data_IF_454187972547
#
_entry.id   IF_454187972547
#
_cell.length_a   1.000
_cell.length_b   1.000
_cell.length_c   1.000
_cell.angle_alpha   90.00
_cell.angle_beta   90.00
_cell.angle_gamma   90.00
#
_symmetry.space_group_name_H-M   'P 1'
#
loop_
_entity.id
_entity.type
_entity.pdbx_description
1 polymer ?
#
# COMPACT_ATOMS: atom_id res chain seq x y z
N UNK A 1 36.86 -31.43 -68.23
CA UNK A 1 35.86 -32.11 -67.41
C UNK A 1 35.92 -32.15 -65.57
N UNK A 2 35.55 -30.41 -65.54
CA UNK A 2 35.60 -29.61 -64.12
C UNK A 2 33.95 -29.66 -64.34
N UNK A 3 33.49 -30.00 -62.62
CA UNK A 3 32.64 -29.40 -62.36
C UNK A 3 31.84 -30.56 -61.12
N UNK A 4 32.28 -30.46 -60.17
CA UNK A 4 31.42 -30.52 -58.80
C UNK A 4 32.89 -30.61 -57.68
N UNK A 5 32.99 -29.39 -57.00
CA UNK A 5 32.88 -29.44 -55.55
C UNK A 5 32.90 -28.01 -55.23
N UNK A 6 31.43 -27.54 -54.86
CA UNK A 6 31.36 -26.03 -53.90
C UNK A 6 29.83 -25.85 -53.56
N UNK A 7 29.53 -27.09 -53.07
CA UNK A 7 28.05 -26.72 -52.09
C UNK A 7 28.40 -27.65 -50.24
N UNK A 8 28.91 -26.96 -50.08
CA UNK A 8 28.67 -27.51 -48.44
C UNK A 8 29.71 -26.44 -47.31
N UNK A 9 28.91 -25.30 -47.57
CA UNK A 9 29.28 -24.31 -46.42
C UNK A 9 29.11 -23.02 -46.21
N UNK A 10 27.89 -23.35 -46.54
CA UNK A 10 26.85 -22.17 -45.90
C UNK A 10 25.32 -22.42 -44.84
N UNK A 11 25.62 -23.21 -43.60
CA UNK A 11 24.51 -23.47 -43.15
C UNK A 11 25.19 -23.36 -41.33
N UNK A 12 25.83 -22.80 -41.18
CA UNK A 12 25.67 -22.59 -39.36
C UNK A 12 26.49 -21.19 -38.94
N UNK A 13 25.52 -20.24 -39.86
CA UNK A 13 25.76 -18.74 -39.32
C UNK A 13 24.13 -18.40 -38.50
N UNK A 14 23.45 -19.04 -37.72
CA UNK A 14 22.07 -18.01 -37.81
C UNK A 14 21.85 -18.41 -36.30
N UNK A 15 22.71 -19.12 -35.41
CA UNK A 15 21.83 -18.94 -33.76
C UNK A 15 22.79 -17.99 -32.95
N UNK A 16 23.60 -16.89 -33.65
CA UNK A 16 23.69 -15.91 -32.72
C UNK A 16 22.63 -14.91 -32.45
N UNK A 17 21.58 -15.40 -32.15
CA UNK A 17 20.81 -13.80 -31.39
C UNK A 17 21.54 -13.23 -30.31
N UNK A 18 21.75 -12.09 -30.00
CA UNK A 18 21.98 -11.54 -28.81
C UNK A 18 20.71 -11.56 -28.01
N UNK A 19 20.48 -12.01 -26.54
CA UNK A 19 20.10 -11.67 -25.82
C UNK A 19 19.96 -10.16 -25.45
N UNK A 20 18.89 -9.83 -26.30
CA UNK A 20 19.29 -8.06 -25.37
C UNK A 20 18.64 -8.28 -23.88
N UNK A 21 19.43 -8.32 -23.06
CA UNK A 21 19.11 -8.19 -21.76
C UNK A 21 18.80 -6.64 -21.72
N UNK A 22 17.08 -6.36 -21.90
CA UNK A 22 16.79 -5.52 -21.06
C UNK A 22 16.85 -5.35 -20.25
N UNK A 23 17.46 -4.23 -19.78
CA UNK A 23 17.68 -3.66 -18.98
C UNK A 23 16.69 -3.34 -17.54
N UNK A 24 16.26 -4.10 -16.77
CA UNK A 24 15.27 -4.12 -15.77
C UNK A 24 16.09 -3.38 -15.00
N UNK A 25 16.75 -2.49 -14.97
CA UNK A 25 17.52 -1.43 -13.78
C UNK A 25 17.10 -0.39 -13.29
N UNK A 26 15.59 -0.47 -13.76
CA UNK A 26 14.60 0.65 -12.88
C UNK A 26 14.73 0.15 -11.40
N UNK A 27 15.14 -0.33 -10.31
CA UNK A 27 14.72 -0.42 -9.06
C UNK A 27 14.69 1.13 -9.14
N UNK A 28 13.45 1.62 -8.51
CA UNK A 28 12.70 2.98 -7.78
C UNK A 28 12.89 2.00 -6.45
N UNK A 29 14.16 2.42 -6.32
CA UNK A 29 14.17 2.61 -4.63
C UNK A 29 13.17 3.18 -4.34
N UNK A 30 12.20 3.24 -4.61
CA UNK A 30 10.65 3.90 -3.78
C UNK A 30 10.75 3.88 -2.42
N UNK A 31 10.92 5.48 -1.76
CA UNK A 31 11.43 5.69 0.04
C UNK A 31 10.64 4.60 0.44
N UNK A 32 10.72 3.28 1.45
CA UNK A 32 10.23 2.36 1.86
C UNK A 32 8.79 3.97 2.31
N UNK A 33 7.51 3.61 1.54
CA UNK A 33 6.17 3.79 2.39
C UNK A 33 6.86 3.94 3.50
N UNK A 34 7.10 5.65 4.47
CA UNK A 34 6.83 6.08 5.23
C UNK A 34 5.64 5.38 6.00
N UNK A 35 5.10 4.70 7.30
CA UNK A 35 3.69 4.66 7.38
C UNK A 35 3.37 5.65 7.93
N UNK A 36 2.48 6.33 6.43
CA UNK A 36 1.47 7.06 7.08
C UNK A 36 1.04 7.37 8.19
N UNK A 37 0.90 8.75 8.89
CA UNK A 37 0.56 8.88 10.15
C UNK A 37 -1.38 8.73 9.73
N UNK A 38 -2.16 8.05 10.30
CA UNK A 38 -3.51 8.06 10.63
C UNK A 38 -3.97 8.98 10.12
N UNK A 39 -4.80 9.07 8.77
CA UNK A 39 -5.56 10.56 7.87
C UNK A 39 -6.07 11.04 9.48
N UNK A 40 -6.61 11.97 9.98
CA UNK A 40 -7.65 12.81 10.54
C UNK A 40 -8.77 12.74 9.94
N UNK A 41 -9.73 12.18 10.88
CA UNK A 41 -11.36 12.34 10.03
C UNK A 41 -11.43 13.50 10.19
N UNK A 42 -12.21 14.04 8.80
CA UNK A 42 -12.37 14.96 8.17
C UNK A 42 -14.19 15.00 7.54
N UNK A 43 -14.56 16.14 7.95
CA UNK A 43 -16.01 16.46 6.84
C UNK A 43 -16.09 18.12 5.93
N UNK A 44 -16.68 17.91 5.10
CA UNK A 44 -17.27 18.78 4.23
C UNK A 44 -18.05 18.81 4.47
N UNK A 45 -19.15 20.36 4.26
CA UNK A 45 -20.71 20.47 3.75
C UNK A 45 -20.32 21.91 3.48
N UNK A 46 -21.46 22.28 2.27
CA UNK A 46 -21.96 23.53 2.15
C UNK A 46 -23.46 23.95 1.55
N UNK A 47 -23.75 25.14 1.84
CA UNK A 47 -24.72 25.79 1.23
C UNK A 47 -24.68 26.86 0.24
N UNK A 48 -25.85 27.51 0.47
CA UNK A 48 -25.89 28.75 -0.50
C UNK A 48 -25.34 30.17 0.21
N UNK A 49 -25.17 29.75 1.41
CA UNK A 49 -24.49 30.66 2.17
C UNK A 49 -22.85 30.62 2.91
N UNK A 50 -22.95 29.16 3.12
CA UNK A 50 -21.90 28.91 3.96
C UNK A 50 -20.98 27.42 3.45
N UNK A 51 -20.04 27.71 3.67
CA UNK A 51 -19.06 26.30 3.58
C UNK A 51 -18.64 26.12 5.13
N UNK A 52 -18.81 24.85 5.45
CA UNK A 52 -17.88 24.35 6.74
C UNK A 52 -16.89 23.29 7.05
N UNK A 53 -15.85 23.06 7.27
CA UNK A 53 -14.90 22.57 7.28
C UNK A 53 -14.46 21.38 8.21
N UNK A 54 -14.71 20.32 8.88
CA UNK A 54 -14.51 19.84 10.47
C UNK A 54 -13.61 18.57 10.21
N UNK A 55 -12.64 18.65 11.38
CA UNK A 55 -11.63 17.66 11.64
C UNK A 55 -11.87 17.17 13.10
N UNK A 56 -11.49 15.87 13.13
CA UNK A 56 -11.54 15.32 14.35
C UNK A 56 -10.45 14.24 14.79
N UNK A 57 -9.71 14.91 15.94
CA UNK A 57 -8.47 14.09 16.19
C UNK A 57 -8.59 13.91 17.69
N UNK A 58 -8.59 12.45 17.75
CA UNK A 58 -9.43 11.51 19.48
C UNK A 58 -10.93 12.57 19.44
N UNK A 59 -10.39 13.23 20.27
CA UNK A 59 -11.92 14.19 21.13
C UNK A 59 -11.60 15.37 20.68
N UNK A 60 -10.88 15.82 19.97
CA UNK A 60 -11.29 17.35 19.67
C UNK A 60 -11.23 17.57 18.88
N UNK A 61 -12.57 18.35 18.25
CA UNK A 61 -12.95 19.05 17.02
C UNK A 61 -12.77 20.13 16.61
N UNK A 62 -12.80 20.27 15.55
CA UNK A 62 -12.12 21.78 14.86
C UNK A 62 -12.98 21.98 13.91
N UNK A 63 -13.26 23.19 13.74
CA UNK A 63 -14.84 23.63 12.43
C UNK A 63 -14.29 24.92 12.01
N UNK A 64 -14.19 25.08 10.93
CA UNK A 64 -13.76 26.23 9.91
C UNK A 64 -15.09 26.63 8.98
N UNK A 65 -15.19 27.94 9.31
CA UNK A 65 -16.94 28.44 8.83
C UNK A 65 -16.00 29.29 7.78
N UNK A 66 -16.68 29.49 6.74
CA UNK A 66 -16.53 30.53 5.50
C UNK A 66 -17.48 30.41 4.85
N UNK A 67 -17.48 32.07 4.31
CA UNK A 67 -18.73 32.17 3.49
C UNK A 67 -18.87 31.25 1.99
N UNK A 68 -19.57 30.87 1.62
CA UNK A 68 -19.65 29.98 0.61
C UNK A 68 -19.23 30.82 -0.67
N UNK A 69 -19.55 32.34 -1.03
CA UNK A 69 -19.26 32.80 -2.19
C UNK A 69 -18.08 33.65 -2.24
N UNK A 70 -17.03 33.93 -1.14
CA UNK A 70 -16.00 34.34 -1.38
C UNK A 70 -14.43 33.69 -0.24
N UNK A 71 -15.14 32.47 0.27
CA UNK A 71 -14.29 32.00 1.48
C UNK A 71 -13.95 32.54 2.37
N UNK A 72 -14.67 33.75 2.31
CA UNK A 72 -13.97 34.94 3.72
C UNK A 72 -14.62 34.36 5.28
N UNK A 73 -13.62 34.12 6.30
CA UNK A 73 -14.14 33.11 7.37
C UNK A 73 -15.47 34.36 8.03
N UNK A 74 -16.15 33.53 8.42
CA UNK A 74 -17.22 34.44 9.39
C UNK A 74 -17.20 34.06 10.80
N UNK A 75 -16.79 35.19 11.35
CA UNK A 75 -17.01 35.66 12.49
C UNK A 75 -18.08 35.82 13.21
N UNK A 76 -18.31 35.65 14.51
CA UNK A 76 -19.10 35.79 15.60
C UNK A 76 -20.42 35.11 15.48
N UNK A 77 -20.58 34.15 14.37
CA UNK A 77 -21.69 32.58 14.25
C UNK A 77 -21.35 32.76 15.71
N UNK A 78 -22.70 31.93 16.16
CA UNK A 78 -23.30 30.77 16.38
C UNK A 78 -23.48 29.89 16.03
N UNK A 79 -22.78 27.89 16.39
CA UNK A 79 -23.04 27.03 15.97
C UNK A 79 -23.34 25.95 16.73
N UNK A 80 -24.86 25.71 16.69
CA UNK A 80 -25.39 24.22 17.41
C UNK A 80 -24.76 23.16 16.54
N UNK A 81 -23.80 22.36 17.18
CA UNK A 81 -23.44 21.10 16.39
C UNK A 81 -23.71 20.08 17.30
N UNK A 82 -24.10 19.17 16.16
CA UNK A 82 -24.03 17.50 16.70
C UNK A 82 -23.79 16.51 15.78
N UNK A 83 -22.93 15.28 16.78
CA UNK A 83 -22.11 14.43 16.01
C UNK A 83 -22.78 13.16 16.52
N UNK A 84 -23.45 12.28 15.17
CA UNK A 84 -24.03 11.40 15.37
C UNK A 84 -25.76 11.97 16.23
N UNK A 85 -26.12 11.66 17.14
CA UNK A 85 -27.35 11.84 17.71
C UNK A 85 -27.22 12.52 19.62
N UNK A 86 -25.47 12.98 19.35
CA UNK A 86 -24.92 13.76 20.40
C UNK A 86 -24.83 15.18 20.20
N UNK A 87 -25.29 16.35 20.99
CA UNK A 87 -24.61 17.78 20.71
C UNK A 87 -23.47 17.95 21.66
N UNK A 88 -23.07 18.86 20.18
CA UNK A 88 -20.91 19.10 21.17
C UNK A 88 -21.17 21.06 21.35
N UNK A 89 -20.53 20.97 22.37
CA UNK A 89 -20.84 22.12 22.75
C UNK A 89 -19.35 22.71 22.16
N UNK A 90 -19.38 24.05 20.78
CA UNK A 90 -18.11 24.68 20.45
C UNK A 90 -18.01 26.11 20.46
N UNK A 91 -16.72 26.17 20.70
CA UNK A 91 -16.74 28.02 21.14
C UNK A 91 -15.64 28.53 20.05
N UNK A 92 -16.21 29.60 19.55
CA UNK A 92 -15.21 30.46 18.67
C UNK A 92 -13.85 30.77 19.02
N UNK A 93 -12.81 30.64 18.65
CA UNK A 93 -11.40 31.10 19.12
C UNK A 93 -10.60 31.98 18.08
N UNK A 94 -10.80 32.45 16.83
CA UNK A 94 -10.59 33.18 15.76
C UNK A 94 -12.06 33.13 15.04
N UNK A 95 -11.94 34.68 14.16
CA UNK A 95 -13.02 34.77 13.31
C UNK A 95 -12.85 33.34 12.04
N UNK A 96 -14.43 32.93 12.19
CA UNK A 96 -14.34 31.26 11.70
C UNK A 96 -14.01 30.23 11.73
N UNK A 97 -12.99 30.07 13.30
CA UNK A 97 -12.54 29.14 13.64
C UNK A 97 -13.07 28.95 14.68
N UNK A 98 -14.04 27.15 15.31
CA UNK A 98 -14.15 26.92 16.42
C UNK A 98 -13.40 25.56 16.74
N UNK A 99 -13.74 25.51 18.13
CA UNK A 99 -12.82 24.01 18.85
C UNK A 99 -14.25 23.98 19.50
N UNK A 100 -14.36 22.16 19.62
CA UNK A 100 -15.09 21.91 21.16
C UNK A 100 -14.48 20.43 20.86
N UNK A 101 -15.13 19.40 22.08
CA UNK A 101 -14.48 18.69 22.83
C UNK A 101 -15.92 17.32 22.31
N UNK A 102 -15.67 16.26 22.03
CA UNK A 102 -16.28 14.86 21.88
C UNK A 102 -16.42 13.86 22.82
N UNK A 103 -17.76 13.63 23.38
CA UNK A 103 -17.42 12.92 24.32
C UNK A 103 -16.52 11.73 24.02
N UNK A 104 -16.23 10.92 23.30
CA UNK A 104 -15.37 10.04 22.77
C UNK A 104 -14.77 10.59 21.46
N UNK A 105 -13.40 9.51 20.81
CA UNK A 105 -13.27 9.62 20.14
C UNK A 105 -14.47 9.23 18.93
N UNK A 106 -14.03 9.77 17.36
CA UNK A 106 -15.37 8.51 16.40
C UNK A 106 -15.01 7.27 16.51
N UNK A 107 -16.15 6.50 16.47
CA UNK A 107 -15.70 5.44 16.04
C UNK A 107 -15.73 5.13 14.39
N UNK A 108 -14.83 3.60 13.93
CA UNK A 108 -14.87 3.29 12.83
C UNK A 108 -16.45 3.23 11.91
N UNK A 109 -16.42 3.62 10.52
CA UNK A 109 -17.41 3.58 10.18
C UNK A 109 -17.95 4.99 9.74
N UNK A 110 -19.07 5.36 9.49
CA UNK A 110 -19.61 6.78 8.69
C UNK A 110 -20.64 7.22 10.03
N UNK A 111 -20.09 8.61 10.34
CA UNK A 111 -20.77 9.22 11.71
C UNK A 111 -21.14 10.58 11.23
N UNK A 112 -22.49 10.67 10.86
CA UNK A 112 -23.23 11.88 9.88
C UNK A 112 -22.98 13.27 11.35
N UNK A 113 -23.02 14.17 10.78
CA UNK A 113 -22.86 15.91 11.47
C UNK A 113 -23.53 16.54 11.16
N UNK A 114 -24.30 16.92 11.77
CA UNK A 114 -25.36 18.68 11.50
C UNK A 114 -24.67 19.47 12.33
N UNK A 115 -25.25 20.97 11.61
CA UNK A 115 -24.27 22.16 12.19
C UNK A 115 -25.25 22.87 11.70
N UNK A 116 -26.18 23.89 12.89
CA UNK A 116 -26.57 24.90 12.64
C UNK A 116 -25.83 26.34 12.52
N UNK A 117 -26.24 26.75 11.82
CA UNK A 117 -25.39 28.20 11.63
C UNK A 117 -26.30 29.28 12.21
N UNK A 118 -25.99 30.65 12.95
CA UNK A 118 -26.63 31.42 12.95
C UNK A 118 -25.76 32.70 12.73
N UNK A 119 -25.64 33.83 11.94
CA UNK A 119 -24.48 34.69 11.72
C UNK A 119 -25.51 35.99 11.15
N UNK A 120 -25.19 36.96 11.91
CA UNK A 120 -26.19 38.18 11.97
C UNK A 120 -27.86 38.10 11.48
N UNK A 121 -28.22 37.59 10.43
CA UNK A 121 -29.80 37.75 10.33
C UNK A 121 -29.58 36.27 9.45
N UNK A 122 -28.53 36.00 9.24
CA UNK A 122 -28.74 34.73 8.15
C UNK A 122 -28.45 32.87 9.31
N UNK A 123 -29.45 32.50 8.66
CA UNK A 123 -29.78 31.45 9.81
C UNK A 123 -29.69 29.97 8.10
N UNK A 124 -28.97 28.75 8.75
CA UNK A 124 -28.37 27.98 8.06
C UNK A 124 -28.30 26.61 8.51
N UNK A 125 -28.77 25.31 7.31
CA UNK A 125 -28.15 23.88 8.06
C UNK A 125 -27.87 23.34 7.51
N UNK A 126 -26.18 23.04 7.90
CA UNK A 126 -25.18 22.07 6.92
C UNK A 126 -25.07 20.32 7.39
N UNK A 127 -24.75 20.16 6.76
CA UNK A 127 -24.72 18.52 6.82
C UNK A 127 -23.74 17.95 6.53
N UNK A 128 -23.16 16.82 7.00
CA UNK A 128 -21.84 16.16 6.51
C UNK A 128 -21.82 14.56 7.04
N UNK A 129 -20.96 14.08 6.56
CA UNK A 129 -20.55 12.71 7.51
C UNK A 129 -19.15 12.82 7.91
N UNK A 130 -18.68 12.27 9.04
CA UNK A 130 -17.27 11.57 8.99
C UNK A 130 -17.09 10.75 8.86
N UNK A 131 -16.10 9.51 7.73
CA UNK A 131 -15.86 8.39 7.00
C UNK A 131 -14.42 8.32 7.90
N UNK A 132 -14.58 7.63 9.02
CA UNK A 132 -13.27 6.89 9.46
C UNK A 132 -13.26 5.30 9.52
N UNK A 133 -12.07 5.50 8.22
CA UNK A 133 -11.90 4.22 8.00
C UNK A 133 -10.80 3.56 8.85
N UNK A 134 -11.09 2.19 9.31
CA UNK A 134 -10.46 1.59 10.46
C UNK A 134 -9.32 0.99 9.83
N UNK A 135 -8.24 1.71 9.92
CA UNK A 135 -7.09 1.48 9.87
C UNK A 135 -6.75 -0.25 9.80
N UNK A 136 -6.42 -0.65 8.71
CA UNK A 136 -6.58 -1.98 8.35
C UNK A 136 -4.91 -1.78 8.24
N UNK A 137 -4.89 -2.98 9.52
CA UNK A 137 -3.79 -3.48 10.32
C UNK A 137 -3.41 -3.79 8.79
N UNK A 138 -2.23 -3.30 8.77
CA UNK A 138 -1.21 -3.87 7.37
C UNK A 138 -0.60 -5.06 7.99
N UNK A 139 -0.89 -6.43 8.06
CA UNK A 139 -0.47 -7.36 8.65
C UNK A 139 0.26 -7.97 7.43
N UNK A 140 1.44 -6.82 7.36
CA UNK A 140 2.62 -7.46 6.85
C UNK A 140 3.25 -8.12 7.65
N UNK A 141 2.46 -9.64 6.97
CA UNK A 141 2.91 -10.69 6.82
C UNK A 141 4.24 -10.89 6.04
N UNK A 142 5.38 -10.18 7.19
CA UNK A 142 6.38 -10.66 6.68
C UNK A 142 7.40 -12.10 6.46
N UNK A 143 6.56 -12.34 5.17
CA UNK A 143 7.07 -13.54 5.12
C UNK A 143 8.68 -14.12 4.94
N UNK A 144 9.25 -14.22 6.04
CA UNK A 144 10.07 -14.24 6.48
C UNK A 144 10.87 -15.26 5.92
N UNK A 145 11.32 -14.81 4.57
CA UNK A 145 12.44 -15.97 3.46
C UNK A 145 13.24 -16.69 4.13
N UNK A 146 13.99 -15.99 5.46
CA UNK A 146 15.06 -16.49 5.80
C UNK A 146 14.50 -17.90 6.35
N UNK A 147 13.51 -17.90 6.77
CA UNK A 147 12.83 -19.13 7.86
C UNK A 147 12.98 -20.43 6.54
N UNK A 148 12.84 -20.38 5.04
CA UNK A 148 12.80 -20.82 4.23
C UNK A 148 14.57 -21.59 3.73
N UNK A 149 15.27 -20.52 4.19
CA UNK A 149 16.82 -21.13 4.20
C UNK A 149 17.26 -22.24 4.16
N UNK A 150 16.79 -22.87 5.68
CA UNK A 150 17.72 -24.26 6.10
C UNK A 150 16.56 -25.13 5.55
N UNK A 151 15.58 -25.32 4.94
CA UNK A 151 14.81 -26.38 4.16
C UNK A 151 15.46 -25.92 2.38
N UNK A 152 15.85 -25.11 2.08
CA UNK A 152 16.26 -24.82 0.55
C UNK A 152 17.59 -25.37 1.08
N UNK A 153 18.99 -24.75 1.75
CA UNK A 153 19.56 -26.22 2.21
C UNK A 153 20.07 -27.27 2.17
N UNK A 154 18.83 -27.96 3.32
CA UNK A 154 18.64 -29.38 3.25
C UNK A 154 18.48 -30.01 2.13
N UNK A 155 17.46 -29.42 1.01
CA UNK A 155 17.37 -30.17 -0.44
C UNK A 155 18.09 -30.47 -0.96
N UNK A 156 19.14 -28.94 -1.65
CA UNK A 156 20.58 -29.03 -2.08
C UNK A 156 21.61 -30.08 -1.54
N UNK A 157 21.67 -29.97 -0.01
CA UNK A 157 22.40 -31.28 0.56
C UNK A 157 22.22 -33.04 0.06
N UNK A 158 20.87 -32.78 0.50
CA UNK A 158 20.08 -34.13 -0.43
C UNK A 158 20.44 -34.59 -1.92
N UNK A 159 19.87 -33.59 -2.65
CA UNK A 159 20.70 -33.63 -4.16
C UNK A 159 21.61 -33.68 -4.64
N UNK A 160 23.00 -33.39 -3.97
CA UNK A 160 24.31 -32.80 -3.92
C UNK A 160 24.78 -34.63 -3.74
N UNK A 161 24.17 -34.84 -2.15
CA UNK A 161 24.95 -36.36 -2.00
C UNK A 161 24.17 -37.62 -2.94
N UNK A 162 22.86 -37.11 -3.22
CA UNK A 162 22.16 -38.60 -4.20
C UNK A 162 22.90 -38.88 -5.11
N UNK A 163 23.86 -37.28 -5.58
CA UNK A 163 24.18 -37.76 -7.19
C UNK A 163 25.36 -37.88 -7.04
N UNK A 164 26.58 -37.40 -6.04
CA UNK A 164 27.56 -38.39 -5.10
C UNK A 164 27.37 -39.73 -5.22
N UNK A 165 26.63 -39.84 -4.39
CA UNK A 165 26.63 -41.25 -4.33
C UNK A 165 26.44 -42.26 -5.40
N UNK A 166 25.29 -41.74 -6.97
CA UNK A 166 25.16 -42.72 -8.14
C UNK A 166 26.83 -42.86 -8.77
N UNK A 167 27.47 -41.57 -8.56
CA UNK A 167 28.15 -41.48 -9.62
C UNK A 167 29.85 -42.32 -8.70
N UNK A 168 29.58 -43.01 -7.23
CA UNK A 168 30.43 -43.85 -6.60
C UNK A 168 29.81 -45.14 -7.11
N UNK A 169 29.11 -45.30 -7.07
CA UNK A 169 28.14 -46.57 -7.97
C UNK A 169 28.47 -47.19 -8.95
N UNK A 170 28.47 -46.51 -9.82
CA UNK A 170 28.98 -46.49 -11.37
C UNK A 170 30.23 -46.91 -11.58
N UNK A 171 31.37 -46.06 -10.91
CA UNK A 171 32.59 -46.42 -10.56
C UNK A 171 33.15 -47.71 -10.56
N UNK A 172 32.48 -48.52 -9.27
CA UNK A 172 32.28 -49.97 -9.34
C UNK A 172 32.02 -51.22 -9.92
N UNK A 173 31.68 -51.06 -11.32
CA UNK A 173 30.84 -52.00 -12.02
C UNK A 173 31.91 -51.75 -13.24
N UNK A 174 32.74 -51.30 -13.43
CA UNK A 174 33.47 -51.84 -14.61
C UNK A 174 35.12 -52.50 -14.31
N UNK A 175 35.29 -53.34 -13.06
CA UNK A 175 36.20 -53.43 -12.43
C UNK A 175 36.19 -55.48 -12.86
N UNK A 176 34.91 -55.83 -13.08
CA UNK A 176 34.56 -57.17 -12.84
C UNK A 176 34.61 -57.90 -14.19
N UNK A 177 35.46 -57.36 -15.26
CA UNK A 177 35.29 -58.35 -16.41
C UNK A 177 36.64 -58.70 -17.22
N UNK A 178 38.08 -59.55 -16.62
CA UNK A 178 38.79 -59.34 -17.13
C UNK A 178 39.58 -60.68 -16.52
N UNK A 179 38.99 -61.64 -16.23
CA UNK A 179 39.57 -62.96 -15.70
C UNK A 179 38.48 -64.17 -16.27
N UNK A 180 39.01 -65.08 -16.85
CA UNK A 180 38.68 -66.46 -18.02
C UNK A 180 38.73 -66.54 -18.85
N UNK A 181 39.61 -66.92 -19.62
CA UNK A 181 39.85 -67.80 -20.95
C UNK A 181 41.51 -67.58 -21.42
N UNK A 182 42.16 -68.99 -21.05
CA UNK A 182 42.95 -69.80 -21.31
C UNK A 182 43.25 -70.93 -20.62
N UNK A 183 42.57 -72.19 -21.14
CA UNK A 183 43.41 -73.67 -21.57
C UNK A 183 42.33 -74.42 -22.61
#
# INVERSE_FOLDING_TARGET
MFNAILAGASLLAGLYSPLALADAGHSHDAPAATASAPAIPRFAAASELFEIVGTANGTQLALYLDRFADNAPVAGATLEVSVGDTPVVVKEIAAGEFAGTLAQALPPGVTSVTVTVAAGDENDLLAGDFDVHADAAQEHTHRDWRALLPWGLAALGLAGGGLWLSRRSAGRRTDGRHAGGAA
#
